data_IF_517860314277
#
_entry.id   IF_517860314277
#
_cell.length_a   1.000
_cell.length_b   1.000
_cell.length_c   1.000
_cell.angle_alpha   90.00
_cell.angle_beta   90.00
_cell.angle_gamma   90.00
#
_symmetry.space_group_name_H-M   'P 1'
#
loop_
_entity.id
_entity.type
_entity.pdbx_description
1 polymer ?
2 non-polymer ?
3 water ?
#
# COMPACT_ATOMS: atom_id res chain seq x y z
N UNK A 7 15.81 -21.56 0.41
CA UNK A 7 15.63 -21.47 -1.04
C UNK A 7 14.70 -20.31 -1.38
N UNK A 8 15.26 -19.12 -1.49
CA UNK A 8 14.52 -17.97 -1.99
C UNK A 8 14.34 -18.11 -3.50
N UNK A 9 13.32 -17.44 -4.01
CA UNK A 9 13.08 -17.43 -5.44
C UNK A 9 14.19 -16.66 -6.13
N UNK A 10 14.65 -17.17 -7.28
CA UNK A 10 15.67 -16.49 -8.08
C UNK A 10 15.18 -15.11 -8.50
N UNK A 11 15.94 -14.08 -8.11
CA UNK A 11 15.73 -12.74 -8.66
C UNK A 11 16.47 -12.65 -9.99
N UNK A 12 15.73 -12.38 -11.06
CA UNK A 12 16.31 -12.33 -12.40
C UNK A 12 17.23 -11.13 -12.54
N UNK A 13 18.45 -11.38 -13.01
CA UNK A 13 19.37 -10.32 -13.42
C UNK A 13 19.12 -10.00 -14.88
N UNK A 14 18.71 -8.77 -15.17
CA UNK A 14 18.34 -8.36 -16.52
C UNK A 14 19.52 -7.69 -17.18
N UNK A 15 19.76 -8.05 -18.45
CA UNK A 15 20.83 -7.41 -19.21
C UNK A 15 20.39 -6.03 -19.71
N UNK A 16 21.27 -5.02 -19.61
CA UNK A 16 20.85 -3.65 -19.95
C UNK A 16 20.36 -3.49 -21.39
N UNK A 17 20.80 -4.35 -22.31
CA UNK A 17 20.31 -4.24 -23.67
C UNK A 17 18.83 -4.61 -23.79
N UNK A 18 18.24 -5.17 -22.74
CA UNK A 18 16.83 -5.57 -22.78
C UNK A 18 15.89 -4.48 -22.26
N UNK A 19 16.42 -3.36 -21.78
CA UNK A 19 15.64 -2.33 -21.12
C UNK A 19 15.83 -1.02 -21.87
N UNK A 20 14.72 -0.32 -22.12
CA UNK A 20 14.76 1.04 -22.63
C UNK A 20 14.02 1.95 -21.66
N UNK A 21 14.64 3.08 -21.33
CA UNK A 21 13.99 4.14 -20.57
C UNK A 21 13.37 5.14 -21.55
N UNK A 22 12.07 5.35 -21.42
CA UNK A 22 11.37 6.23 -22.35
C UNK A 22 11.03 7.59 -21.76
N UNK A 23 10.76 7.64 -20.49
CA UNK A 23 10.42 8.87 -19.83
C UNK A 23 10.72 8.92 -18.36
N UNK A 24 11.23 10.07 -17.94
CA UNK A 24 11.57 10.38 -16.57
C UNK A 24 10.29 10.89 -15.93
N UNK A 25 9.78 10.10 -15.00
CA UNK A 25 8.53 10.34 -14.30
C UNK A 25 8.71 10.60 -12.81
N UNK A 26 9.71 10.47 -12.04
CA UNK A 26 9.97 11.00 -10.71
C UNK A 26 11.47 11.07 -10.46
N UNK A 27 11.84 11.90 -9.49
CA UNK A 27 13.24 12.11 -9.17
C UNK A 27 13.40 12.39 -7.69
N UNK A 28 14.41 11.76 -7.09
CA UNK A 28 14.79 12.01 -5.72
C UNK A 28 16.27 12.31 -5.62
N UNK A 29 16.81 12.43 -4.42
CA UNK A 29 18.23 12.69 -4.28
C UNK A 29 19.05 11.47 -4.50
N UNK A 30 18.42 10.32 -4.56
CA UNK A 30 19.13 9.06 -4.61
C UNK A 30 18.90 8.27 -5.89
N UNK A 31 18.08 8.77 -6.80
CA UNK A 31 17.80 8.09 -8.05
C UNK A 31 16.57 8.68 -8.69
N UNK A 32 16.18 8.09 -9.80
CA UNK A 32 14.97 8.52 -10.49
C UNK A 32 14.08 7.31 -10.78
N UNK A 33 12.82 7.60 -11.11
CA UNK A 33 11.89 6.60 -11.59
C UNK A 33 11.59 6.90 -13.05
N UNK A 34 11.66 5.88 -13.89
CA UNK A 34 11.37 6.02 -15.31
C UNK A 34 10.21 5.10 -15.69
N UNK A 35 9.48 5.51 -16.73
CA UNK A 35 8.64 4.60 -17.50
C UNK A 35 9.49 4.03 -18.63
N UNK A 36 9.38 2.73 -18.85
CA UNK A 36 10.18 2.10 -19.87
C UNK A 36 9.57 0.84 -20.44
N UNK A 37 10.36 0.12 -21.25
CA UNK A 37 9.97 -1.15 -21.82
C UNK A 37 11.04 -2.19 -21.50
N UNK A 38 10.61 -3.44 -21.40
CA UNK A 38 11.49 -4.57 -21.12
C UNK A 38 11.19 -5.68 -22.12
N UNK A 39 12.22 -6.16 -22.80
CA UNK A 39 12.05 -7.32 -23.67
C UNK A 39 12.45 -8.57 -22.91
N UNK A 40 11.72 -9.66 -23.15
CA UNK A 40 11.90 -10.90 -22.42
C UNK A 40 11.85 -12.07 -23.40
N UNK A 41 12.62 -13.10 -23.07
CA UNK A 41 12.42 -14.46 -23.59
C UNK A 41 12.34 -14.73 -25.12
N UNK A 42 13.30 -14.29 -25.93
CA UNK A 42 14.24 -13.21 -25.65
C UNK A 42 14.10 -12.29 -26.84
N UNK A 43 13.53 -11.12 -26.61
CA UNK A 43 13.14 -10.26 -27.71
C UNK A 43 11.86 -10.66 -28.38
N UNK A 44 11.04 -11.51 -27.75
CA UNK A 44 9.78 -11.94 -28.34
C UNK A 44 8.55 -11.34 -27.67
N UNK A 45 8.68 -10.83 -26.48
CA UNK A 45 7.59 -10.17 -25.82
C UNK A 45 8.12 -8.87 -25.23
N UNK A 46 7.31 -7.83 -25.22
CA UNK A 46 7.67 -6.52 -24.69
C UNK A 46 6.64 -6.09 -23.66
N UNK A 47 7.11 -5.71 -22.48
CA UNK A 47 6.20 -5.27 -21.44
C UNK A 47 6.58 -3.86 -21.00
N UNK A 48 5.61 -3.00 -20.73
CA UNK A 48 5.93 -1.71 -20.11
C UNK A 48 6.31 -1.93 -18.66
N UNK A 49 7.30 -1.17 -18.19
CA UNK A 49 7.86 -1.36 -16.86
C UNK A 49 8.13 -0.03 -16.20
N UNK A 50 8.11 -0.05 -14.86
CA UNK A 50 8.70 1.01 -14.06
C UNK A 50 10.14 0.65 -13.75
N UNK A 51 11.01 1.65 -13.81
CA UNK A 51 12.45 1.48 -13.66
C UNK A 51 12.91 2.46 -12.59
N UNK A 52 13.35 1.95 -11.45
CA UNK A 52 13.80 2.77 -10.33
C UNK A 52 15.32 2.60 -10.22
N UNK A 53 16.06 3.70 -10.24
CA UNK A 53 17.51 3.63 -10.23
C UNK A 53 18.06 4.03 -8.87
N UNK A 54 19.35 3.76 -8.70
CA UNK A 54 20.09 4.10 -7.54
C UNK A 54 21.40 4.78 -8.04
N UNK A 55 21.56 6.03 -7.69
CA UNK A 55 22.67 6.81 -8.19
C UNK A 55 24.03 6.46 -7.64
N UNK A 56 25.02 6.79 -8.43
CA UNK A 56 26.37 6.53 -8.06
C UNK A 56 26.68 7.28 -6.78
N UNK A 57 27.44 6.62 -5.94
CA UNK A 57 27.89 7.15 -4.69
C UNK A 57 27.19 6.54 -3.51
N UNK A 58 26.31 5.59 -3.81
CA UNK A 58 25.49 4.96 -2.83
C UNK A 58 26.24 4.21 -1.75
N UNK A 59 25.77 4.25 -0.52
CA UNK A 59 26.41 3.60 0.61
C UNK A 59 26.07 2.11 0.61
N UNK A 60 26.77 1.37 1.48
CA UNK A 60 26.44 -0.04 1.68
C UNK A 60 25.00 -0.20 2.17
N UNK A 61 24.56 0.67 3.09
CA UNK A 61 23.17 0.58 3.58
C UNK A 61 22.18 0.82 2.46
N UNK A 62 22.38 1.89 1.68
CA UNK A 62 21.52 2.15 0.54
C UNK A 62 21.48 0.95 -0.39
N UNK A 63 22.63 0.29 -0.59
CA UNK A 63 22.67 -0.86 -1.49
C UNK A 63 21.85 -2.02 -0.94
N UNK A 64 22.06 -2.38 0.33
CA UNK A 64 21.33 -3.51 0.87
C UNK A 64 19.82 -3.21 0.94
N UNK A 65 19.46 -1.96 1.25
CA UNK A 65 18.06 -1.57 1.26
C UNK A 65 17.45 -1.66 -0.13
N UNK A 66 18.17 -1.15 -1.14
CA UNK A 66 17.67 -1.09 -2.50
C UNK A 66 17.52 -2.49 -3.09
N UNK A 67 18.60 -3.26 -3.08
CA UNK A 67 18.54 -4.64 -3.60
C UNK A 67 17.69 -5.54 -2.70
N UNK A 68 17.72 -5.32 -1.38
CA UNK A 68 16.89 -6.11 -0.48
C UNK A 68 15.41 -5.93 -0.73
N UNK A 69 14.98 -4.71 -1.07
CA UNK A 69 13.59 -4.50 -1.47
C UNK A 69 13.23 -5.35 -2.68
N UNK A 70 14.13 -5.43 -3.65
CA UNK A 70 13.86 -6.29 -4.81
C UNK A 70 13.82 -7.76 -4.41
N UNK A 71 14.68 -8.19 -3.48
CA UNK A 71 14.67 -9.58 -3.07
C UNK A 71 13.38 -9.98 -2.39
N UNK A 72 12.78 -9.06 -1.63
CA UNK A 72 11.48 -9.31 -1.01
C UNK A 72 10.41 -9.43 -2.09
N UNK A 73 10.31 -8.43 -2.97
CA UNK A 73 9.34 -8.49 -4.06
C UNK A 73 9.47 -9.79 -4.85
N UNK A 74 10.71 -10.24 -5.09
CA UNK A 74 10.95 -11.43 -5.88
C UNK A 74 10.41 -12.71 -5.29
N UNK A 75 10.07 -12.70 -3.98
CA UNK A 75 9.52 -13.88 -3.35
C UNK A 75 8.01 -14.03 -3.55
N UNK A 76 7.34 -13.02 -4.10
CA UNK A 76 5.90 -12.96 -4.13
C UNK A 76 5.36 -13.16 -5.54
N UNK A 77 4.19 -13.81 -5.60
CA UNK A 77 3.45 -13.95 -6.85
C UNK A 77 1.97 -13.79 -6.50
N UNK A 78 1.51 -12.54 -6.44
CA UNK A 78 0.13 -12.28 -6.11
C UNK A 78 -0.37 -11.11 -6.93
N UNK A 79 -1.61 -11.25 -7.39
CA UNK A 79 -2.30 -10.25 -8.20
C UNK A 79 -2.23 -8.86 -7.57
N UNK A 80 -2.28 -8.78 -6.25
CA UNK A 80 -2.34 -7.50 -5.55
C UNK A 80 -1.02 -7.13 -4.90
N UNK A 81 0.08 -7.68 -5.40
CA UNK A 81 1.43 -7.33 -5.00
C UNK A 81 2.22 -6.96 -6.26
N UNK A 82 2.90 -5.81 -6.24
CA UNK A 82 3.59 -5.37 -7.46
C UNK A 82 4.59 -6.44 -7.91
N UNK A 83 4.54 -6.75 -9.20
CA UNK A 83 5.39 -7.80 -9.76
C UNK A 83 6.80 -7.29 -10.01
N UNK A 84 7.80 -8.09 -9.64
CA UNK A 84 9.19 -7.77 -9.93
C UNK A 84 9.56 -8.43 -11.27
N UNK A 85 9.95 -7.63 -12.25
CA UNK A 85 10.50 -8.23 -13.46
C UNK A 85 11.94 -8.65 -13.24
N UNK A 86 12.73 -7.83 -12.56
CA UNK A 86 14.10 -8.18 -12.25
C UNK A 86 14.90 -6.95 -11.89
N UNK A 87 16.23 -7.14 -11.83
CA UNK A 87 17.13 -6.07 -11.44
C UNK A 87 18.30 -6.02 -12.42
N UNK A 88 18.90 -4.85 -12.49
CA UNK A 88 20.24 -4.65 -13.04
C UNK A 88 21.12 -4.22 -11.88
N UNK A 89 22.03 -5.09 -11.46
CA UNK A 89 23.00 -4.78 -10.41
C UNK A 89 24.44 -4.93 -10.87
N UNK A 90 24.70 -5.77 -11.88
CA UNK A 90 26.04 -5.92 -12.45
C UNK A 90 26.51 -4.67 -13.16
N UNK A 91 25.59 -3.83 -13.61
CA UNK A 91 25.91 -2.61 -14.33
C UNK A 91 25.34 -1.43 -13.57
N UNK A 92 25.96 -0.26 -13.76
CA UNK A 92 25.56 0.96 -13.07
C UNK A 92 24.97 1.97 -14.04
N UNK A 93 23.95 2.75 -13.62
CA UNK A 93 23.34 2.66 -12.29
C UNK A 93 22.48 1.40 -12.14
N UNK A 94 22.39 0.91 -10.91
CA UNK A 94 21.56 -0.25 -10.64
C UNK A 94 20.09 0.11 -10.75
N UNK A 95 19.27 -0.86 -11.14
CA UNK A 95 17.87 -0.60 -11.40
C UNK A 95 17.01 -1.70 -10.80
N UNK A 96 15.82 -1.30 -10.35
CA UNK A 96 14.77 -2.24 -10.00
C UNK A 96 13.65 -2.07 -11.03
N UNK A 97 13.24 -3.17 -11.64
CA UNK A 97 12.32 -3.12 -12.77
C UNK A 97 11.07 -3.88 -12.36
N UNK A 98 9.95 -3.18 -12.32
CA UNK A 98 8.68 -3.73 -11.87
C UNK A 98 7.62 -3.47 -12.93
N UNK A 99 6.43 -4.03 -12.70
CA UNK A 99 5.36 -3.77 -13.64
C UNK A 99 4.93 -2.31 -13.57
N UNK A 100 4.55 -1.77 -14.72
CA UNK A 100 4.20 -0.37 -14.82
C UNK A 100 2.76 -0.16 -14.36
N UNK A 101 2.55 0.85 -13.54
CA UNK A 101 1.25 1.11 -12.91
C UNK A 101 0.81 2.51 -13.37
N UNK A 102 -0.07 2.53 -14.36
CA UNK A 102 -0.35 3.74 -15.14
C UNK A 102 -0.89 4.87 -14.29
N UNK A 103 -1.67 4.55 -13.25
CA UNK A 103 -2.35 5.59 -12.48
C UNK A 103 -1.61 5.96 -11.21
N UNK A 104 -0.40 5.42 -10.99
CA UNK A 104 0.45 5.90 -9.92
C UNK A 104 -0.09 5.55 -8.54
N UNK A 105 0.29 6.38 -7.58
CA UNK A 105 -0.05 6.15 -6.18
C UNK A 105 -1.53 6.38 -5.92
N UNK A 106 -2.11 5.52 -5.08
CA UNK A 106 -3.54 5.50 -4.86
C UNK A 106 -4.04 6.78 -4.20
N UNK A 107 -3.28 7.32 -3.25
CA UNK A 107 -3.75 8.53 -2.56
C UNK A 107 -3.89 9.71 -3.53
N UNK A 108 -2.87 9.95 -4.36
CA UNK A 108 -2.93 11.06 -5.30
C UNK A 108 -4.01 10.82 -6.37
N UNK A 109 -4.12 9.59 -6.86
CA UNK A 109 -5.13 9.22 -7.83
C UNK A 109 -6.54 9.52 -7.32
N UNK A 110 -6.83 9.11 -6.09
CA UNK A 110 -8.18 9.35 -5.57
C UNK A 110 -8.45 10.83 -5.40
N UNK A 111 -7.43 11.60 -5.01
CA UNK A 111 -7.62 13.05 -4.88
C UNK A 111 -7.96 13.70 -6.21
N UNK A 112 -7.42 13.16 -7.30
CA UNK A 112 -7.70 13.68 -8.62
C UNK A 112 -8.96 13.08 -9.25
N UNK A 113 -9.55 12.07 -8.60
CA UNK A 113 -10.81 11.49 -9.04
C UNK A 113 -11.90 11.69 -7.99
N UNK A 114 -11.87 12.81 -7.26
CA UNK A 114 -12.70 12.93 -6.06
C UNK A 114 -14.17 12.71 -6.41
N UNK A 115 -14.77 11.70 -5.76
CA UNK A 115 -16.19 11.45 -5.87
C UNK A 115 -16.63 10.77 -7.15
N UNK A 116 -15.70 10.33 -8.00
CA UNK A 116 -16.05 9.78 -9.29
C UNK A 116 -16.19 8.25 -9.30
N UNK A 117 -15.98 7.57 -8.17
CA UNK A 117 -16.09 6.11 -8.16
C UNK A 117 -17.36 5.68 -7.43
N UNK A 118 -17.80 4.45 -7.67
CA UNK A 118 -18.93 3.97 -6.88
C UNK A 118 -18.44 3.39 -5.57
N UNK A 119 -19.38 3.25 -4.63
CA UNK A 119 -19.06 2.60 -3.36
C UNK A 119 -18.54 1.19 -3.62
N UNK A 120 -19.17 0.48 -4.56
CA UNK A 120 -18.75 -0.89 -4.87
C UNK A 120 -17.33 -0.93 -5.42
N UNK A 121 -16.95 0.08 -6.19
CA UNK A 121 -15.58 0.17 -6.70
C UNK A 121 -14.58 0.41 -5.58
N UNK A 122 -14.89 1.35 -4.68
CA UNK A 122 -14.00 1.65 -3.56
C UNK A 122 -13.79 0.43 -2.68
N UNK A 123 -14.88 -0.27 -2.36
CA UNK A 123 -14.80 -1.48 -1.56
C UNK A 123 -14.03 -2.55 -2.31
N UNK A 124 -14.19 -2.61 -3.63
CA UNK A 124 -13.40 -3.52 -4.43
C UNK A 124 -11.91 -3.22 -4.39
N UNK A 125 -11.54 -1.93 -4.36
CA UNK A 125 -10.13 -1.56 -4.16
C UNK A 125 -9.63 -2.03 -2.82
N UNK A 126 -10.42 -1.81 -1.78
CA UNK A 126 -10.04 -2.26 -0.45
C UNK A 126 -9.90 -3.78 -0.41
N UNK A 127 -10.80 -4.50 -1.07
CA UNK A 127 -10.69 -5.97 -1.08
C UNK A 127 -9.36 -6.43 -1.70
N UNK A 128 -8.99 -5.85 -2.85
CA UNK A 128 -7.72 -6.21 -3.47
C UNK A 128 -6.51 -5.88 -2.60
N UNK A 129 -6.51 -4.70 -1.98
CA UNK A 129 -5.42 -4.37 -1.06
C UNK A 129 -5.35 -5.37 0.07
N UNK A 130 -6.50 -5.72 0.64
CA UNK A 130 -6.50 -6.64 1.77
C UNK A 130 -6.00 -8.02 1.37
N UNK A 131 -6.36 -8.47 0.15
CA UNK A 131 -5.89 -9.76 -0.34
C UNK A 131 -4.39 -9.80 -0.47
N UNK A 132 -3.78 -8.71 -0.94
CA UNK A 132 -2.34 -8.64 -1.04
C UNK A 132 -1.66 -8.59 0.31
N UNK A 133 -2.28 -7.90 1.27
CA UNK A 133 -1.73 -7.84 2.62
C UNK A 133 -1.86 -9.19 3.33
N UNK A 134 -2.97 -9.88 3.12
CA UNK A 134 -3.11 -11.22 3.70
C UNK A 134 -2.02 -12.14 3.19
N UNK A 135 -1.78 -12.09 1.88
CA UNK A 135 -0.71 -12.89 1.29
C UNK A 135 0.65 -12.51 1.88
N UNK A 136 0.95 -11.21 1.92
CA UNK A 136 2.20 -10.73 2.51
C UNK A 136 2.39 -11.24 3.94
N UNK A 137 1.34 -11.12 4.76
CA UNK A 137 1.41 -11.55 6.16
C UNK A 137 1.66 -13.05 6.27
N UNK A 138 0.96 -13.83 5.47
CA UNK A 138 1.09 -15.28 5.55
C UNK A 138 2.38 -15.78 4.94
N UNK A 139 3.02 -14.98 4.07
CA UNK A 139 4.40 -15.23 3.65
C UNK A 139 5.42 -14.79 4.70
N UNK A 140 4.95 -14.33 5.87
CA UNK A 140 5.78 -13.99 7.04
C UNK A 140 6.51 -12.66 6.89
N UNK A 141 5.86 -11.68 6.29
CA UNK A 141 6.42 -10.34 6.20
C UNK A 141 5.49 -9.36 6.89
N UNK A 142 6.08 -8.34 7.51
CA UNK A 142 5.35 -7.18 7.99
C UNK A 142 5.78 -5.99 7.13
N UNK A 143 4.79 -5.21 6.67
CA UNK A 143 5.10 -4.12 5.75
C UNK A 143 5.67 -2.93 6.49
N UNK A 144 4.99 -2.52 7.57
CA UNK A 144 5.36 -1.48 8.51
C UNK A 144 5.14 -0.07 7.97
N UNK A 145 4.77 0.09 6.70
CA UNK A 145 4.60 1.40 6.09
C UNK A 145 3.38 1.41 5.16
N UNK A 146 2.34 0.68 5.54
CA UNK A 146 1.15 0.56 4.69
C UNK A 146 0.34 1.85 4.74
N UNK A 147 0.13 2.45 3.56
CA UNK A 147 -0.56 3.72 3.42
C UNK A 147 -0.99 3.81 1.97
N UNK A 148 -2.03 4.61 1.70
CA UNK A 148 -2.51 4.68 0.33
C UNK A 148 -1.41 5.17 -0.62
N UNK A 149 -0.46 5.96 -0.10
CA UNK A 149 0.65 6.44 -0.92
C UNK A 149 1.61 5.33 -1.34
N UNK A 150 1.55 4.17 -0.69
CA UNK A 150 2.37 3.02 -1.04
C UNK A 150 1.54 1.91 -1.71
N UNK A 151 0.40 2.27 -2.28
CA UNK A 151 -0.43 1.40 -3.11
C UNK A 151 -0.46 2.01 -4.50
N UNK A 152 -0.17 1.22 -5.53
CA UNK A 152 -0.17 1.70 -6.90
C UNK A 152 -1.39 1.15 -7.64
N UNK A 153 -1.81 1.87 -8.67
CA UNK A 153 -3.06 1.60 -9.38
C UNK A 153 -2.74 1.48 -10.87
N UNK A 154 -3.13 0.35 -11.48
CA UNK A 154 -2.90 0.22 -12.92
C UNK A 154 -4.11 0.77 -13.67
N UNK A 155 -4.04 0.77 -15.00
CA UNK A 155 -5.13 1.42 -15.73
C UNK A 155 -6.42 0.61 -15.69
N UNK A 156 -6.41 -0.62 -15.19
CA UNK A 156 -7.65 -1.35 -14.95
C UNK A 156 -8.19 -1.14 -13.55
N UNK A 157 -7.66 -0.17 -12.81
CA UNK A 157 -8.10 0.18 -11.46
C UNK A 157 -7.77 -0.91 -10.42
N UNK A 158 -6.87 -1.85 -10.75
CA UNK A 158 -6.42 -2.83 -9.77
C UNK A 158 -5.38 -2.18 -8.86
N UNK A 159 -5.58 -2.29 -7.55
CA UNK A 159 -4.63 -1.74 -6.58
C UNK A 159 -3.65 -2.81 -6.11
N UNK A 160 -2.37 -2.43 -6.01
CA UNK A 160 -1.32 -3.37 -5.64
C UNK A 160 -0.39 -2.75 -4.60
N UNK A 161 -0.06 -3.52 -3.58
CA UNK A 161 0.86 -3.07 -2.54
C UNK A 161 2.25 -2.91 -3.14
N UNK A 162 2.89 -1.77 -2.86
CA UNK A 162 4.25 -1.50 -3.31
C UNK A 162 5.12 -1.02 -2.16
N UNK A 163 6.31 -0.53 -2.49
CA UNK A 163 7.19 0.13 -1.52
C UNK A 163 7.46 -0.75 -0.31
N UNK A 164 8.22 -1.81 -0.57
CA UNK A 164 8.59 -2.76 0.47
C UNK A 164 9.93 -2.43 1.10
N UNK A 165 10.39 -1.17 0.97
CA UNK A 165 11.70 -0.82 1.48
C UNK A 165 11.84 -0.95 2.98
N UNK A 166 10.73 -0.81 3.71
CA UNK A 166 10.70 -0.97 5.16
C UNK A 166 10.11 -2.29 5.60
N UNK A 167 9.82 -3.20 4.66
CA UNK A 167 9.28 -4.50 5.05
C UNK A 167 10.36 -5.36 5.68
N UNK A 168 9.94 -6.26 6.57
CA UNK A 168 10.86 -7.14 7.29
C UNK A 168 10.28 -8.53 7.40
N UNK A 169 11.14 -9.55 7.32
CA UNK A 169 10.70 -10.88 7.72
C UNK A 169 10.44 -10.87 9.21
N UNK A 170 9.32 -11.48 9.62
CA UNK A 170 8.92 -11.45 11.01
C UNK A 170 9.95 -12.18 11.88
N UNK A 171 9.97 -11.83 13.16
CA UNK A 171 10.86 -12.46 14.12
C UNK A 171 10.12 -13.00 15.34
N UNK A 185 8.70 6.44 9.74
CA UNK A 185 7.36 5.92 9.49
C UNK A 185 6.32 6.87 10.08
N UNK A 186 5.41 7.37 9.24
CA UNK A 186 4.41 8.33 9.73
C UNK A 186 3.61 7.80 10.92
N UNK A 187 3.58 8.61 11.97
CA UNK A 187 2.88 8.26 13.19
C UNK A 187 1.42 7.92 12.91
N UNK A 188 0.75 8.71 12.06
CA UNK A 188 -0.70 8.59 12.03
C UNK A 188 -1.21 7.39 11.25
N UNK A 189 -0.32 6.60 10.64
CA UNK A 189 -0.69 5.31 10.06
C UNK A 189 -0.27 4.13 10.95
N UNK A 190 0.43 4.36 12.06
CA UNK A 190 1.06 3.30 12.83
C UNK A 190 0.28 2.94 14.09
N UNK A 191 0.21 1.63 14.37
CA UNK A 191 -0.49 1.14 15.55
C UNK A 191 0.18 1.62 16.84
N UNK A 192 -0.60 1.85 17.91
CA UNK A 192 -0.02 2.36 19.17
C UNK A 192 1.13 1.54 19.74
N UNK A 193 1.03 0.20 19.70
CA UNK A 193 2.13 -0.62 20.22
C UNK A 193 3.36 -0.60 19.32
N UNK A 194 3.21 -0.26 18.04
CA UNK A 194 4.37 -0.10 17.19
C UNK A 194 5.03 1.27 17.37
N UNK A 195 4.23 2.31 17.64
CA UNK A 195 4.78 3.61 17.98
C UNK A 195 5.64 3.53 19.25
N UNK A 196 5.05 3.00 20.32
CA UNK A 196 5.69 3.03 21.64
C UNK A 196 6.78 1.97 21.76
N UNK A 197 6.46 0.71 21.44
CA UNK A 197 7.35 -0.41 21.75
C UNK A 197 8.06 -0.97 20.53
N UNK A 198 7.90 -0.37 19.35
CA UNK A 198 8.48 -0.88 18.10
C UNK A 198 8.06 -2.32 17.84
N UNK A 199 6.89 -2.71 18.34
CA UNK A 199 6.34 -4.04 18.11
C UNK A 199 5.55 -4.02 16.80
N UNK A 200 6.25 -4.26 15.69
CA UNK A 200 5.60 -4.31 14.38
C UNK A 200 5.25 -5.76 14.06
N UNK A 201 3.96 -6.01 13.76
CA UNK A 201 3.46 -7.32 13.39
C UNK A 201 2.41 -7.15 12.29
N UNK A 202 1.89 -8.27 11.81
CA UNK A 202 0.78 -8.16 10.87
C UNK A 202 -0.42 -7.47 11.52
N UNK A 203 -0.53 -7.55 12.86
CA UNK A 203 -1.62 -6.86 13.54
C UNK A 203 -1.44 -5.35 13.52
N UNK A 204 -0.21 -4.85 13.50
CA UNK A 204 -0.05 -3.40 13.35
C UNK A 204 -0.26 -2.98 11.89
N UNK A 205 0.03 -3.87 10.93
CA UNK A 205 -0.36 -3.57 9.55
C UNK A 205 -1.88 -3.47 9.43
N UNK A 206 -2.61 -4.23 10.23
CA UNK A 206 -4.07 -4.18 10.17
C UNK A 206 -4.57 -2.80 10.61
N UNK A 207 -4.00 -2.26 11.69
CA UNK A 207 -4.29 -0.87 12.08
C UNK A 207 -4.07 0.06 10.89
N UNK A 208 -2.90 -0.04 10.26
CA UNK A 208 -2.59 0.81 9.12
C UNK A 208 -3.61 0.61 7.99
N UNK A 209 -4.01 -0.65 7.76
CA UNK A 209 -5.04 -0.91 6.75
C UNK A 209 -6.33 -0.17 7.06
N UNK A 210 -6.75 -0.16 8.33
CA UNK A 210 -7.93 0.62 8.68
C UNK A 210 -7.79 2.08 8.30
N UNK A 211 -6.58 2.63 8.45
CA UNK A 211 -6.37 4.00 7.98
C UNK A 211 -6.50 4.07 6.47
N UNK A 212 -5.94 3.07 5.76
CA UNK A 212 -6.06 3.05 4.30
C UNK A 212 -7.53 2.96 3.90
N UNK A 213 -8.34 2.16 4.63
CA UNK A 213 -9.78 2.14 4.38
C UNK A 213 -10.38 3.54 4.47
N UNK A 214 -9.97 4.32 5.48
CA UNK A 214 -10.48 5.67 5.64
C UNK A 214 -9.96 6.58 4.53
N UNK A 215 -8.71 6.38 4.11
CA UNK A 215 -8.17 7.14 2.98
C UNK A 215 -8.97 6.88 1.70
N UNK A 216 -9.29 5.62 1.44
CA UNK A 216 -10.00 5.31 0.20
C UNK A 216 -11.42 5.89 0.23
N UNK A 217 -12.14 5.69 1.34
CA UNK A 217 -13.54 6.11 1.35
C UNK A 217 -13.68 7.62 1.40
N UNK A 218 -12.62 8.35 1.77
CA UNK A 218 -12.60 9.81 1.74
C UNK A 218 -11.93 10.39 0.50
N UNK A 219 -11.52 9.55 -0.45
CA UNK A 219 -10.78 10.00 -1.63
C UNK A 219 -9.49 10.71 -1.25
N UNK A 220 -8.77 10.16 -0.29
CA UNK A 220 -7.45 10.67 0.02
C UNK A 220 -7.43 11.83 0.99
N UNK A 221 -8.41 11.91 1.89
CA UNK A 221 -8.35 12.94 2.93
C UNK A 221 -7.15 12.68 3.85
N UNK A 222 -6.59 13.75 4.41
CA UNK A 222 -5.43 13.60 5.31
C UNK A 222 -5.90 13.07 6.66
N UNK A 223 -5.45 11.89 7.08
CA UNK A 223 -5.89 11.35 8.38
C UNK A 223 -5.58 12.34 9.51
N UNK A 224 -6.62 12.61 10.31
CA UNK A 224 -6.57 13.47 11.50
C UNK A 224 -6.35 14.94 11.14
N UNK A 225 -6.43 15.30 9.86
CA UNK A 225 -6.42 16.71 9.37
C UNK A 225 -5.25 17.47 9.97
N UNK A 226 -5.48 18.63 10.59
CA UNK A 226 -4.40 19.51 11.04
C UNK A 226 -3.76 19.07 12.36
N UNK A 227 -4.28 18.03 13.03
CA UNK A 227 -3.67 17.55 14.26
C UNK A 227 -2.20 17.24 14.06
N UNK A 228 -1.38 17.61 15.04
CA UNK A 228 0.02 17.25 15.05
C UNK A 228 0.18 15.78 15.42
N UNK A 229 1.40 15.24 15.23
CA UNK A 229 1.66 13.86 15.62
C UNK A 229 1.40 13.64 17.11
N UNK A 230 1.89 14.55 17.95
CA UNK A 230 1.60 14.46 19.38
C UNK A 230 0.10 14.43 19.64
N UNK A 231 -0.65 15.29 18.94
CA UNK A 231 -2.10 15.37 19.12
C UNK A 231 -2.80 14.08 18.64
N UNK A 232 -2.29 13.48 17.57
CA UNK A 232 -2.84 12.19 17.13
C UNK A 232 -2.63 11.13 18.20
N UNK A 233 -1.43 11.11 18.79
CA UNK A 233 -1.16 10.15 19.86
C UNK A 233 -2.06 10.41 21.06
N UNK A 234 -2.25 11.68 21.44
CA UNK A 234 -3.15 11.99 22.54
C UNK A 234 -4.55 11.51 22.27
N UNK A 235 -5.05 11.71 21.04
CA UNK A 235 -6.44 11.40 20.76
C UNK A 235 -6.64 9.90 20.77
N UNK A 236 -5.77 9.17 20.06
CA UNK A 236 -5.91 7.71 20.02
C UNK A 236 -5.86 7.15 21.43
N UNK A 237 -4.85 7.55 22.18
CA UNK A 237 -4.63 7.19 23.59
C UNK A 237 -5.93 7.45 24.40
N UNK A 238 -6.67 8.52 24.11
CA UNK A 238 -7.92 8.82 24.79
C UNK A 238 -9.12 8.05 24.23
N UNK A 239 -8.92 7.20 23.22
CA UNK A 239 -10.04 6.49 22.63
C UNK A 239 -10.71 7.18 21.45
N UNK A 240 -10.19 8.32 20.99
CA UNK A 240 -10.73 8.94 19.78
C UNK A 240 -10.36 8.12 18.57
N UNK A 241 -11.28 8.02 17.61
CA UNK A 241 -11.01 7.38 16.33
C UNK A 241 -11.51 8.29 15.21
N UNK A 242 -10.96 8.07 14.01
CA UNK A 242 -11.37 8.88 12.86
C UNK A 242 -12.88 8.76 12.64
N UNK A 243 -13.58 9.87 12.39
CA UNK A 243 -15.03 9.80 12.20
C UNK A 243 -15.37 9.18 10.85
N UNK A 244 -16.66 8.86 10.65
CA UNK A 244 -17.04 8.19 9.43
C UNK A 244 -16.80 9.08 8.22
N UNK A 245 -16.31 8.54 7.11
CA UNK A 245 -16.32 9.29 5.85
C UNK A 245 -17.74 9.57 5.41
N UNK A 246 -17.89 10.52 4.47
CA UNK A 246 -19.20 10.79 3.88
C UNK A 246 -19.65 9.61 3.03
N UNK A 247 -20.94 9.29 3.09
CA UNK A 247 -21.53 8.25 2.24
C UNK A 247 -20.81 6.91 2.40
N UNK A 248 -20.46 6.59 3.61
CA UNK A 248 -19.71 5.35 3.87
C UNK A 248 -20.65 4.27 4.38
N UNK A 249 -20.66 3.07 3.78
CA UNK A 249 -21.47 1.97 4.32
C UNK A 249 -21.19 1.75 5.80
N UNK A 250 -22.27 1.58 6.56
CA UNK A 250 -22.09 1.27 7.98
C UNK A 250 -21.17 0.08 8.18
N UNK A 251 -21.31 -0.96 7.35
CA UNK A 251 -20.46 -2.14 7.50
C UNK A 251 -18.99 -1.80 7.33
N UNK A 252 -18.68 -0.93 6.37
CA UNK A 252 -17.30 -0.58 6.10
C UNK A 252 -16.72 0.24 7.25
N UNK A 253 -17.52 1.12 7.84
CA UNK A 253 -17.00 1.91 8.96
C UNK A 253 -16.79 1.05 10.21
N UNK A 254 -17.72 0.13 10.49
CA UNK A 254 -17.52 -0.77 11.63
C UNK A 254 -16.26 -1.59 11.43
N UNK A 255 -16.01 -2.05 10.20
CA UNK A 255 -14.80 -2.83 9.95
C UNK A 255 -13.54 -2.00 10.17
N UNK A 256 -13.51 -0.75 9.69
CA UNK A 256 -12.29 0.01 9.93
C UNK A 256 -12.14 0.33 11.42
N UNK A 257 -13.24 0.58 12.10
CA UNK A 257 -13.19 0.76 13.56
C UNK A 257 -12.57 -0.43 14.26
N UNK A 258 -12.87 -1.65 13.80
CA UNK A 258 -12.31 -2.83 14.44
C UNK A 258 -10.82 -2.95 14.22
N UNK A 259 -10.33 -2.48 13.05
CA UNK A 259 -8.89 -2.43 12.81
C UNK A 259 -8.17 -1.52 13.80
N UNK A 260 -8.86 -0.55 14.40
CA UNK A 260 -8.25 0.37 15.35
C UNK A 260 -8.48 -0.04 16.81
N UNK A 261 -8.66 -1.33 17.09
CA UNK A 261 -8.72 -1.75 18.49
C UNK A 261 -7.37 -1.51 19.14
N UNK A 262 -7.39 -0.89 20.33
CA UNK A 262 -6.15 -0.68 21.09
C UNK A 262 -5.42 -2.00 21.34
N UNK A 263 -6.15 -3.01 21.78
CA UNK A 263 -5.59 -4.34 22.04
C UNK A 263 -5.41 -5.07 20.71
N UNK A 264 -4.15 -5.30 20.30
CA UNK A 264 -3.90 -5.78 18.95
C UNK A 264 -4.50 -7.17 18.71
N UNK A 265 -4.61 -8.00 19.75
CA UNK A 265 -5.22 -9.31 19.54
C UNK A 265 -6.71 -9.22 19.24
N UNK A 266 -7.36 -8.08 19.49
CA UNK A 266 -8.78 -7.94 19.19
C UNK A 266 -9.05 -7.45 17.76
N UNK A 267 -8.01 -7.04 17.04
CA UNK A 267 -8.18 -6.59 15.67
C UNK A 267 -8.44 -7.78 14.73
N UNK A 268 -9.19 -7.57 13.65
CA UNK A 268 -9.39 -8.67 12.69
C UNK A 268 -8.08 -9.03 12.02
N UNK A 269 -7.98 -10.29 11.59
CA UNK A 269 -6.87 -10.64 10.71
C UNK A 269 -7.22 -10.21 9.29
N UNK A 270 -6.18 -10.11 8.45
CA UNK A 270 -6.45 -9.85 7.04
C UNK A 270 -7.35 -10.94 6.46
N UNK A 271 -7.20 -12.18 6.93
CA UNK A 271 -8.12 -13.25 6.53
C UNK A 271 -9.58 -12.87 6.79
N UNK A 272 -9.86 -12.32 7.98
CA UNK A 272 -11.22 -11.90 8.30
C UNK A 272 -11.67 -10.75 7.43
N UNK A 273 -10.77 -9.78 7.20
CA UNK A 273 -11.12 -8.60 6.41
C UNK A 273 -11.51 -9.01 4.99
N UNK A 274 -10.69 -9.84 4.35
CA UNK A 274 -11.00 -10.25 2.98
C UNK A 274 -12.35 -10.98 2.96
N UNK A 275 -12.57 -11.85 3.94
CA UNK A 275 -13.81 -12.62 3.96
C UNK A 275 -15.02 -11.71 4.10
N UNK A 276 -14.94 -10.72 4.99
CA UNK A 276 -16.06 -9.80 5.23
C UNK A 276 -16.35 -8.99 3.97
N UNK A 277 -15.30 -8.40 3.38
CA UNK A 277 -15.50 -7.60 2.19
C UNK A 277 -16.09 -8.43 1.06
N UNK A 278 -15.66 -9.70 0.92
CA UNK A 278 -16.27 -10.55 -0.09
C UNK A 278 -17.76 -10.76 0.17
N UNK A 279 -18.15 -10.98 1.43
CA UNK A 279 -19.56 -11.16 1.74
C UNK A 279 -20.37 -9.90 1.43
N UNK A 280 -19.78 -8.73 1.66
CA UNK A 280 -20.50 -7.49 1.34
C UNK A 280 -20.63 -7.30 -0.17
N UNK A 281 -19.54 -7.54 -0.91
CA UNK A 281 -19.59 -7.39 -2.35
C UNK A 281 -20.56 -8.40 -2.97
N UNK A 282 -20.65 -9.60 -2.37
CA UNK A 282 -21.55 -10.63 -2.89
C UNK A 282 -23.01 -10.27 -2.69
N UNK A 283 -23.35 -9.51 -1.65
CA UNK A 283 -24.71 -9.06 -1.41
C UNK A 283 -24.69 -7.55 -1.31
N UNK A 284 -24.57 -6.85 -2.43
CA UNK A 284 -24.19 -5.43 -2.39
C UNK A 284 -25.23 -4.49 -1.78
N UNK A 285 -26.51 -4.87 -1.72
CA UNK A 285 -27.45 -4.04 -0.96
C UNK A 285 -27.06 -3.91 0.51
N UNK A 286 -26.26 -4.84 1.02
CA UNK A 286 -25.67 -4.69 2.36
C UNK A 286 -24.93 -3.37 2.50
N UNK A 287 -24.33 -2.87 1.42
CA UNK A 287 -23.56 -1.64 1.50
C UNK A 287 -24.43 -0.39 1.48
N UNK A 288 -25.75 -0.53 1.28
CA UNK A 288 -26.61 0.64 1.19
C UNK A 288 -26.98 1.22 2.54
N UNK A 289 -26.75 0.49 3.63
CA UNK A 289 -26.96 1.06 4.97
C UNK A 289 -25.74 1.91 5.32
N UNK A 290 -25.94 3.22 5.40
CA UNK A 290 -24.85 4.17 5.60
C UNK A 290 -24.69 4.53 7.07
N UNK A 291 -23.43 4.65 7.50
CA UNK A 291 -23.16 5.23 8.81
C UNK A 291 -23.46 6.72 8.76
N UNK A 292 -24.05 7.22 9.85
CA UNK A 292 -24.38 8.63 9.96
C UNK A 292 -23.14 9.50 9.83
N UNK A 293 -23.17 10.46 8.91
CA UNK A 293 -22.06 11.40 8.79
C UNK A 293 -22.26 12.54 9.78
N UNK A 294 -21.26 12.79 10.60
CA UNK A 294 -21.41 13.80 11.64
C UNK A 294 -21.28 15.17 11.00
N UNK A 295 -22.37 15.94 10.86
CA UNK A 295 -22.25 17.26 10.21
C UNK A 295 -21.36 18.18 11.01
N UNK A 296 -20.28 18.63 10.37
CA UNK A 296 -19.35 19.54 11.04
C UNK A 296 -19.79 21.00 10.96
N UNK A 297 -20.72 21.32 10.07
CA UNK A 297 -21.26 22.66 9.94
C UNK A 297 -22.78 22.55 9.90
N UNK A 298 -23.43 23.66 10.19
CA UNK A 298 -24.88 23.74 10.15
C UNK A 298 -25.28 24.86 9.21
N UNK A 299 -26.09 24.51 8.22
CA UNK A 299 -26.69 25.47 7.31
C UNK A 299 -28.20 25.30 7.45
N UNK A 300 -28.89 26.41 7.74
CA UNK A 300 -30.34 26.38 7.91
C UNK A 300 -31.07 26.95 6.69
#
# INVERSE_FOLDING_TARGET
>A
GDPNQAVLKFTTEIHPSCVTRQKVIGAGEFGEVYKGMLKTSSGKKEVPVAIKTLKAGYTEKQRVDFLGEAGIMGQFSHHNIIRLEGVISKYKPMMIITEYMENGALDKFLREKDGEFSVLQLVGMLRGIAAGMKYLANMNYVHRDLAARNILVNSNLVCKVSDFGLSRVLEDDPEATYTTSGGKIPIRWTAPEAISYRKFTSASDVWSFGIVMWEVMTYGERPYWELSNHEVMKAINDGFRLPTPMDCPSAIYQLMMQCWQQERARRPKFADIVSILDKLIRAPDSLKTLADFDPRVSIRLPSTSG
#
